data_IF_176939124201
#
_entry.id   IF_176939124201
#
_cell.length_a   1.000
_cell.length_b   1.000
_cell.length_c   1.000
_cell.angle_alpha   90.00
_cell.angle_beta   90.00
_cell.angle_gamma   90.00
#
_symmetry.space_group_name_H-M   'P 1'
#
loop_
_entity.id
_entity.type
_entity.pdbx_description
1 polymer ?
#
# COMPACT_ATOMS: atom_id res chain seq x y z
N UNK A 1 -29.29 4.83 -35.71
CA UNK A 1 -28.12 5.10 -34.74
C UNK A 1 -28.20 5.88 -33.90
N UNK A 2 -28.32 5.37 -32.58
CA UNK A 2 -28.31 6.43 -30.70
C UNK A 2 -26.80 6.22 -30.44
N UNK A 3 -26.76 8.05 -31.34
CA UNK A 3 -24.90 7.93 -30.88
C UNK A 3 -25.56 8.14 -28.80
N UNK A 4 -25.18 7.19 -28.51
CA UNK A 4 -24.63 7.62 -26.74
C UNK A 4 -23.63 8.61 -26.64
N UNK A 5 -23.72 9.92 -25.62
CA UNK A 5 -22.20 10.52 -25.40
C UNK A 5 -21.09 9.52 -25.20
N UNK A 6 -19.89 9.38 -25.30
CA UNK A 6 -19.38 8.51 -24.47
C UNK A 6 -18.64 9.37 -23.53
N UNK A 7 -18.66 8.58 -22.43
CA UNK A 7 -17.61 9.51 -21.04
C UNK A 7 -16.79 9.50 -20.88
N UNK A 8 -16.02 10.34 -22.29
CA UNK A 8 -14.47 10.24 -22.71
C UNK A 8 -13.62 10.81 -21.46
N UNK A 9 -14.13 10.50 -20.10
CA UNK A 9 -13.48 11.12 -19.15
C UNK A 9 -12.89 9.51 -18.29
N UNK A 10 -12.31 8.81 -19.05
CA UNK A 10 -11.69 7.92 -18.56
C UNK A 10 -10.49 8.07 -17.69
N UNK A 11 -10.70 8.15 -16.53
CA UNK A 11 -9.87 9.11 -15.26
C UNK A 11 -8.73 8.51 -15.28
N UNK A 12 -7.26 9.30 -15.71
CA UNK A 12 -6.25 9.47 -15.83
C UNK A 12 -5.66 9.21 -14.47
N UNK A 13 -6.44 10.40 -13.59
CA UNK A 13 -5.77 9.87 -12.53
C UNK A 13 -6.43 9.03 -11.80
N UNK A 14 -7.58 7.75 -11.83
CA UNK A 14 -7.54 6.48 -11.47
C UNK A 14 -6.31 5.58 -11.59
N UNK A 15 -5.65 5.77 -13.03
CA UNK A 15 -4.76 4.71 -13.42
C UNK A 15 -3.47 5.15 -12.73
N UNK A 16 -3.09 6.39 -12.40
CA UNK A 16 -2.07 7.04 -11.68
C UNK A 16 -1.96 6.26 -10.10
N UNK A 17 -3.61 6.52 -9.88
CA UNK A 17 -3.50 5.78 -8.10
C UNK A 17 -3.67 4.80 -8.09
N UNK A 18 -3.89 3.58 -9.12
CA UNK A 18 -3.61 1.96 -9.43
C UNK A 18 -2.30 1.66 -9.30
N UNK A 19 -1.19 2.40 -10.66
CA UNK A 19 0.24 2.06 -10.56
C UNK A 19 0.74 2.36 -9.22
N UNK A 20 0.48 3.77 -8.41
CA UNK A 20 0.86 4.29 -7.11
C UNK A 20 0.59 3.05 -6.06
N UNK A 21 -0.46 2.20 -5.90
CA UNK A 21 -0.80 1.96 -4.65
C UNK A 21 -0.58 0.03 -4.57
N UNK A 22 -0.55 -0.23 -6.40
CA UNK A 22 0.09 -1.63 -6.72
C UNK A 22 1.76 -1.51 -6.90
N UNK A 23 2.22 -0.66 -7.37
CA UNK A 23 4.28 -0.78 -7.57
C UNK A 23 4.71 0.33 -6.69
N UNK A 24 4.30 1.32 -6.88
CA UNK A 24 5.47 2.65 -6.35
C UNK A 24 4.96 2.65 -4.42
N UNK A 25 4.26 2.73 -3.98
CA UNK A 25 3.76 2.35 -2.46
C UNK A 25 4.67 0.98 -1.77
N UNK A 26 4.05 0.13 -2.75
CA UNK A 26 4.94 -1.13 -2.06
C UNK A 26 6.48 -1.27 -2.70
N UNK A 27 6.63 -0.84 -3.24
CA UNK A 27 8.86 -0.63 -3.70
C UNK A 27 8.90 0.15 -2.49
N UNK A 28 8.21 1.87 -2.31
CA UNK A 28 8.34 2.00 -1.25
C UNK A 28 8.85 1.74 -0.08
N UNK A 29 7.97 0.91 0.60
CA UNK A 29 8.00 0.73 1.81
C UNK A 29 8.76 -0.66 1.64
N UNK A 30 8.82 -1.50 0.94
CA UNK A 30 9.96 -2.90 0.52
C UNK A 30 11.35 -1.84 0.74
N UNK A 31 12.05 -1.09 0.10
CA UNK A 31 12.84 -0.46 0.38
C UNK A 31 13.10 0.60 1.54
N UNK A 32 12.07 0.73 2.10
CA UNK A 32 12.64 1.48 3.69
C UNK A 32 12.86 0.85 4.65
N UNK A 33 12.05 -1.20 4.34
CA UNK A 33 11.99 -1.41 5.76
C UNK A 33 13.23 -3.00 5.34
N UNK A 34 13.63 -2.75 4.05
CA UNK A 34 15.34 -3.37 3.52
C UNK A 34 16.54 -2.54 4.06
N UNK A 35 16.31 -1.27 3.96
CA UNK A 35 17.07 -0.26 4.74
C UNK A 35 17.37 -0.52 6.19
N UNK A 36 15.75 0.04 6.54
CA UNK A 36 15.98 -0.49 8.36
C UNK A 36 16.57 -1.96 8.77
N UNK A 37 16.66 -3.50 7.71
CA UNK A 37 16.99 -4.41 8.30
C UNK A 37 18.98 -4.05 8.27
N UNK A 38 19.23 -3.75 7.09
CA UNK A 38 20.66 -3.94 6.41
C UNK A 38 21.55 -3.23 7.55
N UNK A 39 20.75 -1.69 7.36
CA UNK A 39 21.68 -0.45 8.43
C UNK A 39 21.55 -0.77 9.47
N UNK A 40 20.54 -1.73 10.34
CA UNK A 40 20.39 -2.22 11.58
C UNK A 40 20.05 -1.08 12.47
N UNK A 41 19.62 0.43 12.05
CA UNK A 41 19.26 1.32 12.99
C UNK A 41 18.75 0.97 13.71
N UNK A 42 19.71 1.76 15.41
CA UNK A 42 19.67 1.60 16.54
C UNK A 42 17.46 1.90 16.44
N UNK A 43 16.98 1.87 17.18
CA UNK A 43 15.40 2.08 17.99
C UNK A 43 15.76 3.37 18.88
N UNK A 44 14.74 4.67 18.61
CA UNK A 44 14.24 4.86 17.72
C UNK A 44 14.30 5.24 16.71
N UNK A 45 14.33 5.22 15.22
CA UNK A 45 14.83 5.90 13.69
C UNK A 45 13.31 6.42 13.02
N UNK A 46 14.13 7.88 12.12
CA UNK A 46 13.06 8.48 11.52
C UNK A 46 12.41 7.53 10.15
N UNK A 47 13.01 6.46 9.90
CA UNK A 47 12.36 5.34 9.09
C UNK A 47 11.26 4.62 9.54
N UNK A 48 11.07 4.59 10.96
CA UNK A 48 10.00 3.92 11.57
C UNK A 48 8.88 4.44 11.28
N UNK A 49 9.07 6.21 11.43
CA UNK A 49 8.03 6.81 11.32
C UNK A 49 7.61 6.76 9.40
N UNK A 50 8.55 7.16 8.82
CA UNK A 50 8.51 6.58 7.30
C UNK A 50 7.66 5.23 7.09
N UNK A 51 8.42 4.33 7.32
CA UNK A 51 7.27 3.12 6.91
C UNK A 51 5.81 3.23 7.48
N UNK A 52 5.35 4.23 8.47
CA UNK A 52 4.45 3.94 9.03
C UNK A 52 3.44 5.00 8.00
N UNK A 53 4.16 6.20 7.57
CA UNK A 53 3.74 7.46 6.60
C UNK A 53 3.33 6.56 5.14
N UNK A 54 4.45 5.82 5.08
CA UNK A 54 4.00 5.40 3.65
C UNK A 54 2.77 3.93 3.69
N UNK A 55 2.95 3.58 4.44
CA UNK A 55 1.84 2.17 5.31
C UNK A 55 0.45 3.13 4.97
N UNK A 56 0.41 4.00 5.52
CA UNK A 56 -1.16 4.72 6.04
C UNK A 56 -1.25 5.88 4.61
N UNK A 57 -0.71 6.08 3.41
CA UNK A 57 -0.21 6.67 2.20
C UNK A 57 -0.73 5.62 1.10
N UNK A 58 -0.59 4.26 1.06
CA UNK A 58 -0.87 3.04 0.70
C UNK A 58 -2.21 2.88 1.13
N UNK A 59 -3.07 2.67 2.55
CA UNK A 59 -4.22 2.51 2.41
C UNK A 59 -4.99 3.38 2.17
N UNK A 60 -4.63 4.54 2.32
CA UNK A 60 -5.41 5.87 1.65
C UNK A 60 -5.80 6.07 0.28
N UNK A 61 -4.28 5.48 -0.48
CA UNK A 61 -4.80 5.81 -1.65
C UNK A 61 -5.69 4.77 -2.75
N UNK A 62 -5.72 3.19 -1.65
CA UNK A 62 -6.34 2.34 -2.30
C UNK A 62 -7.88 2.67 -1.70
N UNK A 63 -7.97 3.13 -0.71
CA UNK A 63 -9.06 3.67 -0.23
C UNK A 63 -10.34 4.53 -1.33
N UNK A 64 -9.28 5.71 -1.82
CA UNK A 64 -9.28 6.75 -2.85
C UNK A 64 -10.16 5.91 -4.38
N UNK A 65 -9.01 4.95 -4.48
CA UNK A 65 -9.18 4.43 -5.92
C UNK A 65 -10.70 3.62 -5.78
N UNK A 66 -11.14 2.82 -4.72
CA UNK A 66 -12.21 2.11 -4.72
C UNK A 66 -13.40 2.82 -4.35
N UNK A 67 -13.38 4.00 -3.84
CA UNK A 67 -14.48 5.34 -3.29
C UNK A 67 -15.10 5.95 -4.28
N UNK A 68 -13.69 6.67 -5.23
CA UNK A 68 -13.85 8.03 -6.29
C UNK A 68 -13.66 7.28 -7.74
N UNK A 69 -13.30 6.03 -7.67
CA UNK A 69 -13.17 5.75 -9.03
C UNK A 69 -13.18 4.59 -9.42
N UNK A 70 -14.15 3.93 -8.59
CA UNK A 70 -14.54 2.24 -8.61
C UNK A 70 -13.38 1.44 -9.19
N UNK A 71 -12.45 1.59 -8.85
CA UNK A 71 -10.95 0.74 -9.26
C UNK A 71 -11.68 -0.37 -9.13
N UNK A 72 -11.45 -1.36 -10.35
CA UNK A 72 -11.56 -2.65 -10.28
C UNK A 72 -10.36 -2.98 -9.63
N UNK A 73 -11.01 -4.67 -9.38
CA UNK A 73 -10.00 -5.79 -9.07
C UNK A 73 -9.07 -5.92 -9.66
N UNK A 74 -7.77 -5.26 -9.49
CA UNK A 74 -6.79 -5.95 -10.22
C UNK A 74 -6.40 -7.23 -11.57
N UNK A 75 -7.75 -8.29 -11.25
CA UNK A 75 -7.55 -9.23 -11.45
C UNK A 75 -8.68 -9.78 -12.37
N UNK A 76 -9.93 -9.10 -12.27
CA UNK A 76 -10.99 -9.66 -12.66
C UNK A 76 -12.34 -8.10 -13.53
N UNK A 77 -11.94 -7.32 -13.75
CA UNK A 77 -12.22 -6.00 -14.06
C UNK A 77 -13.94 -5.47 -13.40
N UNK A 78 -14.26 -6.75 -12.10
CA UNK A 78 -15.17 -6.42 -11.39
C UNK A 78 -14.89 -5.13 -10.00
N UNK A 79 -16.03 -4.48 -10.17
CA UNK A 79 -15.75 -3.34 -8.80
C UNK A 79 -14.98 -3.76 -7.58
N UNK A 80 -14.18 -3.29 -6.90
CA UNK A 80 -13.80 -3.62 -5.59
C UNK A 80 -14.41 -3.39 -5.08
N UNK A 81 -14.72 -4.21 -3.56
CA UNK A 81 -15.84 -3.75 -2.79
C UNK A 81 -15.02 -3.38 -1.65
N UNK A 82 -15.34 -2.43 -0.69
CA UNK A 82 -14.80 -2.15 0.55
C UNK A 82 -14.58 -3.10 1.21
N UNK A 83 -14.91 -4.50 1.13
CA UNK A 83 -14.34 -5.53 1.95
C UNK A 83 -13.15 -6.24 1.60
N UNK A 84 -12.84 -5.60 0.35
CA UNK A 84 -11.78 -6.18 -0.41
C UNK A 84 -10.46 -5.34 0.02
N UNK A 85 -11.06 -4.04 0.24
CA UNK A 85 -10.08 -2.87 0.76
C UNK A 85 -9.61 -3.07 2.05
N UNK A 86 -10.66 -4.16 2.83
CA UNK A 86 -10.43 -4.15 4.44
C UNK A 86 -9.66 -5.41 4.74
N UNK A 87 -9.66 -6.21 4.29
CA UNK A 87 -8.86 -7.62 3.70
C UNK A 87 -7.26 -7.19 2.91
N UNK A 88 -7.36 -6.46 2.42
CA UNK A 88 -6.11 -6.08 1.58
C UNK A 88 -5.30 -4.56 2.94
N UNK A 89 -6.39 -4.44 3.83
CA UNK A 89 -5.38 -3.23 4.51
C UNK A 89 -4.65 -4.36 5.65
N UNK A 90 -5.76 -5.07 6.19
CA UNK A 90 -5.51 -5.46 7.15
C UNK A 90 -4.61 -6.93 6.81
N UNK A 91 -4.51 -7.74 6.02
CA UNK A 91 -3.24 -8.32 5.16
C UNK A 91 -1.79 -7.71 5.22
N UNK A 92 -1.99 -6.19 4.39
CA UNK A 92 -0.88 -4.90 4.49
C UNK A 92 -0.04 -5.11 6.04
N UNK A 93 -1.13 -4.19 6.70
CA UNK A 93 -1.03 -4.08 8.05
C UNK A 93 -0.30 -5.18 8.87
N UNK A 94 -1.12 -5.93 8.76
CA UNK A 94 -0.39 -7.15 9.94
C UNK A 94 1.17 -7.34 9.12
N UNK A 95 1.38 -7.94 7.92
CA UNK A 95 2.19 -7.78 7.47
C UNK A 95 3.78 -6.79 7.54
N UNK A 96 3.36 -6.22 7.59
CA UNK A 96 4.38 -4.60 7.88
C UNK A 96 4.29 -4.53 9.19
N UNK A 97 3.41 -4.87 10.25
CA UNK A 97 4.03 -4.92 11.76
C UNK A 97 4.47 -6.24 12.02
N UNK A 98 4.32 -7.33 11.44
CA UNK A 98 5.08 -8.49 11.99
C UNK A 98 6.78 -8.74 11.02
N UNK A 99 6.44 -7.71 10.37
CA UNK A 99 7.94 -7.45 9.71
C UNK A 99 9.02 -6.53 10.08
N UNK A 100 8.03 -5.52 10.74
CA UNK A 100 8.57 -4.69 11.46
C UNK A 100 9.16 -4.98 12.72
N UNK A 101 8.25 -5.60 13.44
CA UNK A 101 8.41 -6.21 14.85
C UNK A 101 9.71 -7.13 14.93
N UNK A 102 9.61 -8.12 13.70
CA UNK A 102 10.90 -9.08 13.61
C UNK A 102 12.48 -8.45 13.49
N UNK A 103 12.40 -7.33 12.51
CA UNK A 103 13.57 -6.24 13.07
C UNK A 103 13.83 -5.60 13.81
N UNK A 104 12.89 -4.97 15.01
CA UNK A 104 12.89 -3.91 15.99
C UNK A 104 13.36 -5.46 17.26
N UNK A 105 12.79 -6.40 17.61
CA UNK A 105 12.39 -6.98 18.35
C UNK A 105 13.21 -7.95 18.19
N UNK A 106 13.06 -9.20 17.42
CA UNK A 106 13.40 -10.44 17.34
C UNK A 106 14.73 -10.62 16.78
N UNK A 107 15.28 -9.55 15.92
CA UNK A 107 16.66 -10.04 15.91
C UNK A 107 17.45 -9.63 16.95
N UNK A 108 17.88 -8.24 17.44
CA UNK A 108 18.31 -7.82 18.37
C UNK A 108 17.95 -9.07 19.91
N UNK A 109 17.04 -9.69 19.71
CA UNK A 109 17.49 -10.55 21.07
C UNK A 109 17.39 -11.48 20.58
N UNK A 110 17.63 -12.39 19.35
CA UNK A 110 18.17 -13.46 18.72
C UNK A 110 20.05 -13.47 18.53
N UNK A 111 20.36 -11.96 18.37
CA UNK A 111 21.55 -11.82 18.55
C UNK A 111 22.51 -11.15 19.84
N UNK A 112 21.76 -11.35 20.54
CA UNK A 112 22.24 -10.83 22.38
C UNK A 112 22.51 -12.09 22.73
#
# INVERSE_FOLDING_TARGET
>A
MQDQPIPEHSSEAGCLIRVYWMFLGNAILFTLLAYLFLNRLRFPSFLDAGCLLVLVSLIAARYIDIRRFNGANGENSAPATMADWRKYTLLLVTGCVAVWLAIRILIPVLTK
#
